data_IF_654181276666
#
_entry.id   IF_654181276666
#
_cell.length_a   1.000
_cell.length_b   1.000
_cell.length_c   1.000
_cell.angle_alpha   90.00
_cell.angle_beta   90.00
_cell.angle_gamma   90.00
#
_symmetry.space_group_name_H-M   'P 1'
#
loop_
_entity.id
_entity.type
_entity.pdbx_description
1 polymer ?
#
# COMPACT_ATOMS: atom_id res chain seq x y z
N UNK A 1 8.39 -6.05 -6.73
CA UNK A 1 9.21 -7.01 -6.43
C UNK A 1 8.53 -6.91 -4.85
N UNK A 2 8.66 -6.26 -3.57
CA UNK A 2 8.26 -6.01 -2.53
C UNK A 2 6.80 -6.71 -2.53
N UNK A 3 5.61 -6.32 -3.58
CA UNK A 3 4.53 -6.70 -3.13
C UNK A 3 4.29 -8.43 -3.51
N UNK A 4 4.71 -8.96 -4.45
CA UNK A 4 5.29 -10.07 -4.85
C UNK A 4 5.84 -11.20 -3.67
N UNK A 5 6.53 -10.54 -2.95
CA UNK A 5 7.51 -11.15 -1.92
C UNK A 5 6.60 -11.00 -0.73
N UNK A 6 5.87 -10.21 -0.46
CA UNK A 6 5.14 -10.25 1.27
C UNK A 6 3.83 -10.59 1.03
N UNK A 7 2.93 -10.85 -0.41
CA UNK A 7 1.86 -11.05 -0.38
C UNK A 7 1.71 -12.27 -1.36
N UNK A 8 2.87 -12.37 -1.73
CA UNK A 8 2.25 -13.71 -3.29
C UNK A 8 1.56 -12.85 -4.49
N UNK A 9 1.38 -11.89 -4.49
CA UNK A 9 0.27 -10.96 -5.58
C UNK A 9 1.12 -10.29 -6.87
N UNK A 10 1.22 -10.65 -8.24
CA UNK A 10 1.41 -9.60 -9.34
C UNK A 10 0.97 -8.57 -9.23
N UNK A 11 1.44 -7.84 -9.65
CA UNK A 11 0.72 -6.53 -10.04
C UNK A 11 1.09 -5.69 -11.38
N UNK A 12 0.09 -5.06 -11.81
CA UNK A 12 0.37 -4.28 -13.23
C UNK A 12 -0.04 -2.80 -13.26
N UNK A 13 0.62 -2.05 -14.15
CA UNK A 13 -0.49 -0.76 -14.23
C UNK A 13 0.39 0.18 -12.77
N UNK A 14 1.21 -0.20 -12.77
CA UNK A 14 1.83 0.96 -11.80
C UNK A 14 2.17 2.44 -12.02
N UNK A 15 1.39 3.41 -11.01
CA UNK A 15 1.54 4.39 -11.40
C UNK A 15 1.98 5.34 -10.19
N UNK A 16 2.70 6.09 -10.30
CA UNK A 16 3.80 6.95 -9.62
C UNK A 16 2.73 7.87 -9.03
N UNK A 17 2.05 7.96 -7.82
CA UNK A 17 1.74 8.95 -7.22
C UNK A 17 2.22 10.54 -6.41
N UNK A 18 3.16 10.48 -5.32
CA UNK A 18 3.77 11.22 -5.02
C UNK A 18 5.24 10.48 -3.99
N UNK A 19 6.27 11.55 -3.58
CA UNK A 19 7.28 11.35 -2.72
C UNK A 19 6.81 11.81 -1.01
N UNK A 20 7.60 11.64 -0.48
CA UNK A 20 7.99 12.24 1.10
C UNK A 20 9.02 12.04 1.79
N UNK A 21 9.75 12.95 1.94
CA UNK A 21 11.09 12.71 2.84
C UNK A 21 10.80 11.84 3.91
N UNK A 22 11.06 10.89 4.06
CA UNK A 22 11.04 9.70 5.46
C UNK A 22 12.53 10.72 6.91
N UNK A 23 12.03 11.48 6.95
CA UNK A 23 13.37 12.37 7.60
C UNK A 23 13.65 11.58 8.98
N UNK A 24 13.03 10.30 9.53
CA UNK A 24 13.88 9.33 10.64
C UNK A 24 14.77 8.94 10.11
N UNK A 25 15.06 8.59 8.94
CA UNK A 25 15.83 7.38 8.74
C UNK A 25 16.68 7.96 7.51
N UNK A 26 16.68 9.38 6.77
CA UNK A 26 17.18 9.73 5.76
C UNK A 26 17.20 9.20 4.22
N UNK A 27 15.92 8.55 4.33
CA UNK A 27 14.84 7.77 3.65
C UNK A 27 14.18 8.41 2.81
N UNK A 28 13.78 8.05 1.41
CA UNK A 28 12.48 9.03 0.12
C UNK A 28 11.64 7.56 0.32
N UNK A 29 10.55 8.16 0.94
CA UNK A 29 9.29 7.15 0.55
C UNK A 29 8.64 7.78 -0.85
N UNK A 30 8.56 6.58 -1.71
CA UNK A 30 7.59 7.14 -3.04
C UNK A 30 6.57 6.43 -3.00
N UNK A 31 5.53 6.73 -3.52
CA UNK A 31 4.24 5.75 -3.21
C UNK A 31 3.55 5.78 -4.53
N UNK A 32 3.06 4.48 -4.72
CA UNK A 32 2.25 4.06 -5.82
C UNK A 32 1.18 3.62 -5.43
N UNK A 33 0.44 3.94 -6.55
CA UNK A 33 -1.04 2.91 -7.27
C UNK A 33 -0.75 1.52 -8.25
N UNK A 34 -1.56 0.81 -8.07
CA UNK A 34 -0.95 -0.62 -8.85
C UNK A 34 -2.34 -1.65 -9.16
N UNK A 35 -2.09 -2.21 -9.51
CA UNK A 35 -3.75 -3.37 -9.96
C UNK A 35 -3.62 -4.83 -10.21
N UNK A 36 -3.78 -5.60 -9.25
CA UNK A 36 -3.79 -6.71 -9.51
C UNK A 36 -3.61 -7.61 -10.65
N UNK A 37 -2.68 -8.40 -11.42
CA UNK A 37 -2.86 -8.96 -12.57
C UNK A 37 -2.68 -10.98 -12.40
N UNK A 38 -4.04 -10.96 -12.15
CA UNK A 38 -4.24 -12.11 -12.29
C UNK A 38 -4.47 -12.87 -11.07
N UNK A 39 -4.42 -13.98 -10.41
CA UNK A 39 -4.94 -14.28 -9.08
C UNK A 39 -4.55 -13.50 -8.37
N UNK A 40 -5.70 -12.99 -7.18
CA UNK A 40 -6.22 -12.22 -6.36
C UNK A 40 -5.92 -13.05 -4.92
N UNK A 41 -5.20 -14.50 -4.59
CA UNK A 41 -5.19 -15.12 -3.46
C UNK A 41 -3.89 -14.29 -2.94
N UNK A 42 -4.02 -14.48 -1.85
CA UNK A 42 -2.53 -13.94 -0.87
C UNK A 42 -2.09 -15.11 -0.10
N UNK A 43 -0.72 -14.70 -0.40
CA UNK A 43 0.06 -15.93 -0.01
C UNK A 43 1.23 -14.94 1.00
N UNK A 44 0.83 -14.76 2.23
CA UNK A 44 1.71 -14.07 2.74
C UNK A 44 2.82 -14.58 3.38
N UNK A 45 3.83 -13.58 3.63
CA UNK A 45 4.91 -13.81 4.24
C UNK A 45 4.92 -13.74 5.94
N UNK A 46 4.56 -14.19 6.78
CA UNK A 46 4.84 -14.09 8.49
C UNK A 46 5.34 -13.39 8.73
N UNK A 47 6.71 -13.56 8.34
CA UNK A 47 8.18 -12.77 9.21
C UNK A 47 8.19 -11.39 8.84
N UNK A 48 7.11 -10.62 7.96
CA UNK A 48 7.44 -8.97 7.70
C UNK A 48 5.86 -8.64 7.89
N UNK A 49 4.75 -9.38 7.52
CA UNK A 49 3.32 -8.92 8.26
C UNK A 49 2.92 -9.70 9.08
N UNK A 50 2.39 -9.19 9.78
CA UNK A 50 1.13 -9.56 10.57
C UNK A 50 -0.33 -10.10 9.99
N UNK A 51 -0.53 -8.99 8.88
CA UNK A 51 -1.67 -9.15 8.33
C UNK A 51 -1.92 -8.66 6.89
N UNK A 52 -2.87 -9.43 5.74
CA UNK A 52 -2.29 -9.15 4.36
C UNK A 52 -3.95 -9.82 3.95
N UNK A 53 -5.12 -8.62 3.81
CA UNK A 53 -6.31 -9.00 2.82
C UNK A 53 -6.89 -7.87 2.75
N UNK A 54 -8.27 -8.31 1.64
CA UNK A 54 -8.61 -7.53 0.88
C UNK A 54 -9.37 -6.45 1.63
N UNK A 55 -9.30 -5.61 1.69
CA UNK A 55 -10.59 -4.54 2.07
C UNK A 55 -11.16 -3.64 1.07
N UNK A 56 -12.40 -3.52 1.23
CA UNK A 56 -13.27 -2.99 0.38
C UNK A 56 -13.19 -1.61 0.77
N UNK A 57 -13.71 -0.72 -0.04
CA UNK A 57 -13.37 1.23 0.13
C UNK A 57 -14.24 1.61 1.15
N UNK A 58 -15.56 1.21 1.78
CA UNK A 58 -16.46 1.24 3.11
C UNK A 58 -15.99 0.77 4.16
N UNK A 59 -14.80 0.05 4.35
CA UNK A 59 -13.90 -0.83 5.05
C UNK A 59 -12.54 -0.18 5.79
N UNK A 60 -12.15 1.07 4.77
CA UNK A 60 -10.96 1.57 5.52
C UNK A 60 -11.32 2.23 6.37
N UNK A 61 -10.53 1.82 7.64
CA UNK A 61 -10.05 2.96 8.05
C UNK A 61 -9.07 3.64 8.79
N UNK A 62 -9.27 5.00 8.36
CA UNK A 62 -9.00 6.19 8.42
C UNK A 62 -7.58 6.24 9.48
N UNK A 63 -6.65 7.00 9.89
CA UNK A 63 -6.10 7.25 10.76
C UNK A 63 -6.56 8.79 11.12
N UNK A 64 -5.96 8.94 12.70
CA UNK A 64 -6.33 10.56 13.13
C UNK A 64 -5.22 11.44 12.56
N UNK A 65 -4.01 11.05 12.36
CA UNK A 65 -2.82 11.34 11.74
C UNK A 65 -2.39 11.81 10.71
N UNK A 66 -3.18 12.33 9.38
CA UNK A 66 -2.78 11.72 7.86
C UNK A 66 -1.91 13.02 7.55
N UNK A 67 -0.53 13.34 8.32
CA UNK A 67 0.65 13.68 7.32
C UNK A 67 1.37 12.59 7.03
N UNK A 68 1.15 11.47 6.97
CA UNK A 68 2.06 10.29 6.64
C UNK A 68 1.36 10.08 4.97
N UNK A 69 2.44 10.09 3.93
CA UNK A 69 2.19 9.70 2.20
C UNK A 69 1.21 8.47 2.48
N UNK A 70 0.84 7.44 3.06
CA UNK A 70 0.79 5.82 3.39
C UNK A 70 -0.78 6.66 3.45
N UNK A 71 -1.51 7.40 4.95
CA UNK A 71 -2.35 7.80 5.23
C UNK A 71 -3.16 8.57 4.09
N UNK A 72 -2.87 9.55 3.52
CA UNK A 72 -3.06 10.29 2.50
C UNK A 72 -3.39 9.94 1.30
N UNK A 73 -2.71 8.53 1.15
CA UNK A 73 -3.03 7.91 0.08
C UNK A 73 -4.22 6.62 -0.15
N UNK A 74 -4.59 6.30 1.29
CA UNK A 74 -5.24 5.79 1.96
C UNK A 74 -6.80 6.43 1.78
N UNK A 75 -6.75 7.82 2.19
CA UNK A 75 -7.65 8.33 2.18
C UNK A 75 -8.16 8.81 0.85
N UNK A 76 -7.24 9.20 0.21
CA UNK A 76 -7.60 10.07 -1.48
C UNK A 76 -7.90 8.56 -2.15
N UNK A 77 -7.55 7.23 -2.12
CA UNK A 77 -8.41 6.38 -2.55
C UNK A 77 -9.68 5.75 -2.05
N UNK A 78 -9.97 6.40 -0.60
CA UNK A 78 -11.35 5.94 0.13
C UNK A 78 -12.51 6.93 -0.50
N UNK A 79 -11.82 8.18 -1.06
CA UNK A 79 -12.47 9.82 -1.50
C UNK A 79 -12.83 9.44 -3.08
N UNK A 80 -12.10 8.83 -3.67
CA UNK A 80 -12.02 8.77 -5.21
C UNK A 80 -13.36 8.17 -6.11
#
# INVERSE_FOLDING_TARGET
>A
REVMEETGLKVKNIRYYKSQPWGIVDDLLAGFYCEVDGSDEITMDSSELKVAEWRSKKDIILQSDDYSLTGEMMRVFKES
#
